data_IF_010797658534
#
_entry.id   IF_010797658534
#
_cell.length_a   1.000
_cell.length_b   1.000
_cell.length_c   1.000
_cell.angle_alpha   90.00
_cell.angle_beta   90.00
_cell.angle_gamma   90.00
#
_symmetry.space_group_name_H-M   'P 1'
#
loop_
_entity.id
_entity.type
_entity.pdbx_description
1 polymer ?
#
# COMPACT_ATOMS: atom_id res chain seq x y z
N UNK A 1 18.94 6.50 1.31
CA UNK A 1 17.07 7.06 2.44
C UNK A 1 16.14 7.48 1.05
N UNK A 2 15.67 6.76 0.35
CA UNK A 2 14.54 6.75 -0.64
C UNK A 2 13.04 6.85 0.03
N UNK A 3 12.47 7.11 -0.48
CA UNK A 3 10.90 7.52 -0.58
C UNK A 3 9.90 6.34 -1.79
N UNK A 4 9.24 5.62 -1.21
CA UNK A 4 8.64 5.12 -2.09
C UNK A 4 7.46 4.54 -1.82
N UNK A 5 6.37 5.49 -2.97
CA UNK A 5 5.24 5.00 -3.09
C UNK A 5 4.30 3.51 -3.61
N UNK A 6 4.07 3.10 -3.29
CA UNK A 6 3.38 1.68 -3.52
C UNK A 6 1.57 1.48 -3.50
N UNK A 7 1.38 0.94 -4.63
CA UNK A 7 -0.18 0.69 -4.87
C UNK A 7 -0.50 -0.71 -4.16
N UNK A 8 -1.69 -0.51 -3.58
CA UNK A 8 -1.75 -1.60 -2.99
C UNK A 8 -3.08 -3.07 -3.77
N UNK A 9 -3.70 -2.60 -4.31
CA UNK A 9 -4.63 -3.62 -5.69
C UNK A 9 -3.78 -3.70 -6.93
N UNK A 10 -3.39 -5.28 -7.34
CA UNK A 10 -2.37 -5.24 -8.11
C UNK A 10 -1.31 -5.06 -8.19
N UNK A 11 -0.92 -4.79 -6.61
CA UNK A 11 0.77 -4.76 -6.50
C UNK A 11 0.75 -5.71 -5.26
N UNK A 12 0.93 -5.07 -4.38
CA UNK A 12 1.12 -6.06 -3.26
C UNK A 12 0.03 -7.30 -2.70
N UNK A 13 -0.93 -7.15 -3.45
CA UNK A 13 -1.96 -7.91 -3.70
C UNK A 13 -2.38 -8.69 -5.12
N UNK A 14 -3.44 -9.15 -4.93
CA UNK A 14 -3.96 -9.86 -6.71
C UNK A 14 -5.36 -8.41 -6.18
N UNK A 15 -6.03 -7.79 -7.42
CA UNK A 15 -7.07 -7.13 -7.51
C UNK A 15 -8.25 -8.22 -7.15
N UNK A 16 -8.86 -7.88 -5.76
CA UNK A 16 -10.05 -8.51 -5.40
C UNK A 16 -11.11 -7.67 -5.01
N UNK A 17 -11.42 -6.47 -5.45
CA UNK A 17 -11.98 -5.57 -4.64
C UNK A 17 -13.73 -5.90 -4.58
N UNK A 18 -14.28 -5.66 -3.75
CA UNK A 18 -13.58 -5.18 -2.16
C UNK A 18 -12.90 -6.13 -1.48
N UNK A 19 -12.65 -7.01 -1.63
CA UNK A 19 -11.84 -7.80 -0.48
C UNK A 19 -10.05 -7.81 -0.93
N UNK A 20 -9.48 -8.69 -0.06
CA UNK A 20 -8.09 -8.59 -0.38
C UNK A 20 -7.72 -9.71 -1.07
N UNK A 21 -6.68 -9.63 -2.09
CA UNK A 21 -6.54 -10.77 -3.40
C UNK A 21 -5.28 -11.56 -2.31
N UNK A 22 -4.72 -12.54 -3.20
CA UNK A 22 -3.11 -13.02 -2.30
C UNK A 22 -2.55 -11.93 -2.56
N UNK A 23 -1.61 -13.07 -1.38
CA UNK A 23 -0.03 -11.78 -1.06
C UNK A 23 0.60 -12.08 -2.31
N UNK A 24 1.30 -10.80 -2.95
CA UNK A 24 2.52 -11.00 -3.72
C UNK A 24 3.86 -11.02 -3.38
N UNK A 25 4.26 -12.27 -2.30
CA UNK A 25 5.30 -12.27 -1.56
C UNK A 25 6.40 -11.87 -2.42
N UNK A 26 6.79 -11.71 -3.57
CA UNK A 26 8.02 -11.12 -4.09
C UNK A 26 7.94 -9.40 -3.90
N UNK A 27 6.93 -8.70 -3.96
CA UNK A 27 6.69 -7.33 -3.46
C UNK A 27 7.29 -6.89 -2.34
N UNK A 28 6.48 -7.73 -0.89
CA UNK A 28 6.27 -7.49 0.09
C UNK A 28 7.82 -7.99 0.45
N UNK A 29 8.26 -9.04 0.16
CA UNK A 29 9.71 -9.30 1.07
C UNK A 29 10.97 -8.19 0.63
N UNK A 30 10.27 -7.69 -0.67
CA UNK A 30 11.20 -6.58 -0.93
C UNK A 30 11.10 -5.24 -0.48
N UNK A 31 10.04 -5.21 -0.17
CA UNK A 31 9.47 -3.59 0.50
C UNK A 31 10.06 -3.68 1.91
N UNK A 32 9.59 -4.70 2.51
CA UNK A 32 10.20 -5.10 3.64
C UNK A 32 12.16 -4.80 4.34
N UNK A 33 12.49 -5.91 3.44
CA UNK A 33 13.90 -5.27 3.25
C UNK A 33 14.80 -3.92 2.77
N UNK A 34 13.79 -3.42 2.26
CA UNK A 34 14.08 -1.91 2.08
C UNK A 34 13.61 -1.08 2.89
N UNK A 35 12.83 -1.82 4.05
CA UNK A 35 12.72 -0.55 5.04
C UNK A 35 13.29 -0.91 6.26
N UNK A 36 14.32 -1.83 6.16
CA UNK A 36 15.39 -2.47 6.82
C UNK A 36 16.52 -1.51 6.61
N UNK A 37 16.56 -1.26 4.98
CA UNK A 37 17.41 -0.60 4.84
C UNK A 37 17.70 1.46 4.93
N UNK A 38 16.27 1.62 5.70
CA UNK A 38 15.96 2.91 5.60
C UNK A 38 15.22 3.18 5.12
N UNK A 39 14.41 2.58 3.64
CA UNK A 39 13.86 3.58 3.11
C UNK A 39 12.29 4.09 3.94
N UNK A 40 11.37 4.56 3.21
CA UNK A 40 10.17 4.78 3.45
C UNK A 40 9.41 4.97 2.91
N UNK A 41 8.43 3.66 3.40
CA UNK A 41 7.15 3.12 2.14
C UNK A 41 5.69 4.34 2.68
N UNK A 42 5.30 4.92 1.53
CA UNK A 42 3.97 5.39 1.48
C UNK A 42 2.95 4.80 0.48
N UNK A 43 2.26 4.46 1.24
CA UNK A 43 0.95 3.63 0.01
C UNK A 43 0.16 4.58 -0.28
N UNK A 44 -0.08 3.84 -1.94
CA UNK A 44 -0.47 4.96 -2.52
C UNK A 44 -1.91 4.47 -2.99
N UNK A 45 -3.25 4.56 -2.60
CA UNK A 45 -4.33 3.46 -3.09
C UNK A 45 -5.44 4.59 -3.20
N UNK A 46 -6.58 3.99 -3.72
CA UNK A 46 -8.04 4.62 -3.78
C UNK A 46 -8.78 3.97 -3.06
N UNK A 47 -8.50 2.87 -1.76
CA UNK A 47 -9.52 2.56 -1.09
C UNK A 47 -9.19 3.64 -0.01
N UNK A 48 -10.51 3.83 0.48
CA UNK A 48 -11.11 4.81 1.78
C UNK A 48 -12.02 3.82 2.69
N UNK A 49 -12.14 4.81 3.92
CA UNK A 49 -12.99 4.55 4.86
C UNK A 49 -12.68 3.13 5.36
N UNK A 50 -13.15 1.92 5.43
CA UNK A 50 -13.28 0.91 6.61
C UNK A 50 -12.42 -0.18 5.10
N UNK A 51 -12.05 0.24 4.04
CA UNK A 51 -11.18 -0.91 3.21
C UNK A 51 -10.22 -0.59 3.48
N UNK A 52 -9.47 0.77 3.53
CA UNK A 52 -8.25 1.52 3.75
C UNK A 52 -7.67 1.07 4.90
N UNK A 53 -8.69 0.92 6.62
CA UNK A 53 -8.01 0.47 7.67
C UNK A 53 -7.62 -1.13 7.70
N UNK A 54 -8.59 -2.00 6.54
CA UNK A 54 -8.24 -3.44 6.32
C UNK A 54 -6.80 -3.27 5.54
N UNK A 55 -6.86 -2.78 4.58
CA UNK A 55 -5.55 -2.66 4.02
C UNK A 55 -4.06 -2.32 4.73
N UNK A 56 -4.53 -1.23 5.87
CA UNK A 56 -3.50 -0.71 6.36
C UNK A 56 -2.64 -1.82 7.41
N UNK A 57 -3.89 -2.29 7.98
CA UNK A 57 -3.72 -3.74 9.27
C UNK A 57 -3.00 -4.74 8.01
N UNK A 58 -3.60 -5.22 7.22
CA UNK A 58 -3.15 -6.38 6.40
C UNK A 58 -1.56 -6.05 6.43
N UNK A 59 -1.28 -4.79 5.37
CA UNK A 59 0.12 -4.24 5.70
C UNK A 59 0.89 -4.55 7.05
N UNK A 60 0.40 -4.01 7.68
CA UNK A 60 1.33 -4.40 8.95
C UNK A 60 1.25 -5.68 9.89
N UNK A 61 0.80 -6.24 9.54
CA UNK A 61 1.08 -7.60 9.94
C UNK A 61 1.49 -8.82 8.89
N UNK A 62 2.01 -7.85 7.66
CA UNK A 62 3.43 -8.83 6.59
C UNK A 62 4.70 -8.36 6.91
N UNK A 63 4.53 -6.97 8.15
CA UNK A 63 5.69 -6.45 8.20
C UNK A 63 6.23 -5.04 7.62
N UNK A 64 5.05 -4.34 6.94
CA UNK A 64 5.18 -3.35 5.93
C UNK A 64 4.69 -2.05 7.01
N UNK A 65 5.25 -1.11 7.44
CA UNK A 65 4.96 -0.02 8.07
C UNK A 65 4.97 1.16 6.93
N UNK A 66 3.63 1.65 7.04
CA UNK A 66 3.63 2.91 6.40
C UNK A 66 4.34 4.20 7.21
N UNK A 67 4.91 5.21 6.45
CA UNK A 67 5.04 6.82 6.83
C UNK A 67 4.12 7.44 6.79
N UNK A 68 3.22 7.35 5.70
CA UNK A 68 1.98 8.06 5.22
C UNK A 68 1.41 7.28 4.33
N UNK A 69 -0.18 7.48 4.37
CA UNK A 69 -0.81 7.01 3.61
C UNK A 69 -1.70 8.50 2.79
N UNK A 70 -1.21 7.99 0.84
CA UNK A 70 -1.84 8.95 0.58
C UNK A 70 -2.98 8.44 -0.61
N UNK A 71 -3.91 9.25 -0.56
CA UNK A 71 -5.35 8.49 -1.13
C UNK A 71 -4.94 9.30 -2.59
N UNK A 72 -5.08 9.24 -3.93
CA UNK A 72 -5.02 9.17 -5.01
C UNK A 72 -6.24 10.30 -5.11
N UNK A 73 -5.77 12.16 -5.27
CA UNK A 73 -6.87 12.85 -5.41
C UNK A 73 -7.79 12.39 -6.91
N UNK A 74 -8.98 11.99 -6.71
CA UNK A 74 -9.88 12.00 -7.33
C UNK A 74 -9.73 13.65 -8.05
N UNK A 75 -9.34 13.55 -9.33
CA UNK A 75 -9.26 14.92 -10.31
C UNK A 75 -9.86 16.00 -9.45
N UNK A 76 -9.62 16.89 -9.49
CA UNK A 76 -9.84 18.02 -9.73
C UNK A 76 -10.86 18.30 -11.06
N UNK A 77 -12.32 18.09 -10.59
CA UNK A 77 -13.51 17.74 -11.15
C UNK A 77 -13.93 19.22 -10.89
N UNK A 78 -13.36 19.94 -12.21
CA UNK A 78 -13.22 21.55 -12.59
C UNK A 78 -12.58 21.84 -14.24
N UNK A 79 -13.15 20.74 -15.01
CA UNK A 79 -13.90 21.98 -16.38
C UNK A 79 -14.78 21.04 -16.38
#
# INVERSE_FOLDING_TARGET
MKIIAVDFDGTLCESAWPDIGKAHWGVINQLVKRQAEGDKIILWTCRTGKQLEEAVKWCTNHGIRFKAVKRRPYGDASS
#
